data_IF_145984855761
#
_entry.id   IF_145984855761
#
_cell.length_a   1.000
_cell.length_b   1.000
_cell.length_c   1.000
_cell.angle_alpha   90.00
_cell.angle_beta   90.00
_cell.angle_gamma   90.00
#
_symmetry.space_group_name_H-M   'P 1'
#
loop_
_entity.id
_entity.type
_entity.pdbx_description
1 polymer ?
#
# COMPACT_ATOMS: atom_id res chain seq x y z
N UNK A 1 -45.90 -0.45 3.26
CA UNK A 1 -44.78 -0.96 3.45
C UNK A 1 -43.82 -0.70 2.82
N UNK A 2 -43.15 0.60 2.73
CA UNK A 2 -42.30 1.40 1.74
C UNK A 2 -40.64 0.74 1.65
N UNK A 3 -40.56 0.38 0.53
CA UNK A 3 -39.42 0.16 0.42
C UNK A 3 -38.52 1.01 0.01
N UNK A 4 -37.42 1.21 1.20
CA UNK A 4 -36.19 1.57 1.16
C UNK A 4 -34.81 1.30 0.62
N UNK A 5 -34.07 1.75 -0.57
CA UNK A 5 -32.99 1.65 -1.29
C UNK A 5 -31.88 1.81 -0.91
N UNK A 6 -30.81 1.15 -0.68
CA UNK A 6 -29.71 1.77 0.03
C UNK A 6 -28.50 2.47 -1.03
N UNK A 7 -28.87 4.11 -0.53
CA UNK A 7 -27.75 4.64 -1.14
C UNK A 7 -26.48 4.36 -0.44
N UNK A 8 -26.07 4.35 -2.03
CA UNK A 8 -24.42 3.87 -1.96
C UNK A 8 -24.07 5.28 -1.73
N UNK A 9 -22.70 5.45 -0.26
CA UNK A 9 -22.29 6.58 0.25
C UNK A 9 -20.69 6.17 -0.09
N UNK A 10 -19.93 6.59 -0.74
CA UNK A 10 -18.67 6.58 -1.46
C UNK A 10 -17.84 7.43 -0.50
N UNK A 11 -17.50 6.95 0.79
CA UNK A 11 -17.02 7.70 1.80
C UNK A 11 -15.04 7.26 1.71
N UNK A 12 -14.53 8.28 2.12
CA UNK A 12 -12.77 7.88 2.38
C UNK A 12 -12.84 7.66 3.43
N UNK A 13 -12.26 6.58 4.04
CA UNK A 13 -11.46 6.06 4.95
C UNK A 13 -10.14 6.85 4.68
N UNK A 14 -9.37 7.21 5.76
CA UNK A 14 -9.25 7.37 6.96
C UNK A 14 -7.81 7.81 7.32
N UNK A 15 -8.08 8.87 8.69
CA UNK A 15 -7.68 9.99 9.05
C UNK A 15 -6.03 9.61 9.53
N UNK A 16 -4.81 9.82 8.58
CA UNK A 16 -3.60 9.23 9.03
C UNK A 16 -2.68 10.30 9.97
N UNK A 17 -3.36 10.77 10.95
CA UNK A 17 -2.67 11.41 11.80
C UNK A 17 -2.23 10.97 13.20
N UNK A 18 -1.84 9.59 13.55
CA UNK A 18 -1.59 8.87 14.50
C UNK A 18 -0.11 8.37 14.60
N UNK A 19 0.76 8.85 13.20
CA UNK A 19 2.11 8.66 13.61
C UNK A 19 3.14 9.47 13.42
N UNK A 20 2.84 10.94 14.26
CA UNK A 20 3.77 11.85 14.53
C UNK A 20 4.60 11.98 15.69
N UNK A 21 3.93 11.76 16.76
CA UNK A 21 4.10 11.46 18.13
C UNK A 21 5.45 10.78 18.62
N UNK A 22 5.89 10.23 18.08
CA UNK A 22 7.41 9.09 18.31
C UNK A 22 8.42 10.11 18.00
N UNK A 23 8.81 11.44 18.02
CA UNK A 23 10.10 11.98 17.65
C UNK A 23 9.99 13.29 18.78
N UNK A 24 9.91 12.05 20.04
CA UNK A 24 10.85 12.50 21.69
C UNK A 24 12.36 12.04 21.78
N UNK A 25 13.07 13.30 21.20
CA UNK A 25 14.06 13.30 22.32
C UNK A 25 15.25 11.93 22.51
N UNK A 26 15.80 11.49 21.66
CA UNK A 26 16.68 10.38 21.75
C UNK A 26 18.27 11.28 21.31
N UNK A 27 18.95 10.83 22.32
CA UNK A 27 20.53 11.52 22.79
C UNK A 27 21.20 11.03 21.59
N UNK A 28 22.19 11.52 21.15
CA UNK A 28 23.47 11.55 20.10
C UNK A 28 24.33 10.71 21.16
N UNK A 29 23.99 9.11 20.72
CA UNK A 29 24.86 8.10 20.80
C UNK A 29 25.18 7.76 19.57
N UNK A 30 26.55 7.22 19.31
CA UNK A 30 27.04 6.99 18.02
C UNK A 30 27.49 5.59 18.37
N UNK A 31 26.44 4.89 18.36
CA UNK A 31 26.35 3.03 18.80
C UNK A 31 25.09 2.79 18.52
N UNK A 32 24.85 2.01 17.01
CA UNK A 32 23.99 0.82 16.78
C UNK A 32 22.61 1.00 16.78
N UNK A 33 21.92 2.08 16.72
CA UNK A 33 20.30 2.63 16.90
C UNK A 33 19.65 1.76 15.88
N UNK A 34 20.10 0.88 14.95
CA UNK A 34 18.84 0.95 13.97
C UNK A 34 17.91 -0.85 13.91
N UNK A 35 18.01 -0.81 15.10
CA UNK A 35 17.34 -2.45 15.80
C UNK A 35 15.55 -2.42 16.17
N UNK A 36 15.04 -0.79 15.90
CA UNK A 36 13.51 -1.25 15.90
C UNK A 36 12.91 -1.82 14.98
N UNK A 37 11.77 -2.82 15.73
CA UNK A 37 11.22 -3.89 14.57
C UNK A 37 9.81 -2.89 15.49
N UNK A 38 9.12 -2.03 14.21
CA UNK A 38 7.47 -1.55 14.48
C UNK A 38 6.38 -2.56 14.09
N UNK A 39 5.74 -3.30 14.55
CA UNK A 39 4.19 -4.29 14.53
C UNK A 39 3.41 -3.36 14.76
N UNK A 40 2.03 -3.22 13.87
CA UNK A 40 1.37 -2.92 13.53
C UNK A 40 0.23 -3.73 12.87
N UNK A 41 -0.69 -3.33 13.80
CA UNK A 41 -2.43 -4.40 13.58
C UNK A 41 -3.41 -3.38 13.14
N UNK A 42 -3.81 -3.33 11.70
CA UNK A 42 -4.97 -2.13 11.39
C UNK A 42 -6.55 -3.29 10.57
N UNK A 43 -7.29 -3.36 11.41
CA UNK A 43 -8.61 -3.35 10.56
C UNK A 43 -9.27 -2.74 9.44
N UNK A 44 -9.51 -3.32 8.63
CA UNK A 44 -9.94 -3.01 7.02
C UNK A 44 -11.62 -2.75 7.40
N UNK A 45 -11.77 -1.84 6.84
CA UNK A 45 -13.25 -1.88 6.24
C UNK A 45 -14.09 -2.90 6.08
N UNK A 46 -15.45 -3.08 6.08
CA UNK A 46 -15.70 -4.86 5.39
C UNK A 46 -16.18 -4.48 4.59
N UNK A 47 -16.28 -3.94 3.19
CA UNK A 47 -16.39 -3.60 1.57
C UNK A 47 -15.47 -4.53 1.25
N UNK A 48 -15.78 -4.94 0.41
CA UNK A 48 -14.96 -6.27 -0.85
C UNK A 48 -14.08 -5.32 -1.40
N UNK A 49 -12.68 -5.58 -1.29
CA UNK A 49 -11.76 -5.20 -2.46
C UNK A 49 -11.74 -6.57 -3.05
N UNK A 50 -12.41 -6.89 -3.90
CA UNK A 50 -12.55 -7.56 -5.58
C UNK A 50 -11.16 -8.23 -5.57
N UNK A 51 -10.52 -9.33 -5.65
CA UNK A 51 -9.22 -10.06 -5.69
C UNK A 51 -9.30 -9.50 -7.32
N UNK A 52 -10.23 -10.30 -8.04
CA UNK A 52 -10.08 -9.89 -9.66
C UNK A 52 -10.18 -8.41 -10.02
N UNK A 53 -10.82 -7.60 -9.44
CA UNK A 53 -10.30 -5.80 -9.99
C UNK A 53 -8.93 -5.51 -9.46
N UNK A 54 -8.57 -6.00 -8.39
CA UNK A 54 -6.89 -5.35 -7.69
C UNK A 54 -6.05 -6.14 -8.89
N UNK A 55 -6.28 -7.18 -8.89
CA UNK A 55 -5.37 -8.27 -10.37
C UNK A 55 -5.21 -7.37 -11.26
N UNK A 56 -6.64 -6.61 -12.57
CA UNK A 56 -6.77 -6.16 -13.02
C UNK A 56 -6.18 -4.92 -13.45
N UNK A 57 -6.02 -4.30 -12.53
CA UNK A 57 -5.19 -3.26 -12.20
C UNK A 57 -3.74 -3.18 -11.93
N UNK A 58 -3.57 -4.24 -11.34
CA UNK A 58 -2.07 -4.87 -10.58
C UNK A 58 -1.65 -4.84 -12.45
N UNK A 59 -2.09 -5.38 -13.21
CA UNK A 59 -1.68 -5.93 -14.46
C UNK A 59 -1.76 -4.82 -15.54
N UNK A 60 -2.07 -4.15 -15.30
CA UNK A 60 -2.28 -2.78 -16.10
C UNK A 60 -0.84 -1.64 -15.53
N UNK A 61 -0.71 -1.65 -14.32
CA UNK A 61 -0.37 -0.68 -13.80
C UNK A 61 1.12 -1.01 -12.83
N UNK A 62 1.55 -2.31 -13.00
CA UNK A 62 2.78 -2.95 -12.12
C UNK A 62 3.69 -2.80 -13.66
N UNK A 63 5.03 -2.56 -12.80
CA UNK A 63 6.17 -2.72 -14.34
C UNK A 63 5.93 -4.20 -14.81
N UNK A 64 5.71 -5.30 -14.04
CA UNK A 64 5.95 -6.42 -14.38
C UNK A 64 4.94 -7.47 -13.73
N UNK A 65 4.29 -8.68 -13.71
CA UNK A 65 4.43 -9.75 -13.05
C UNK A 65 4.75 -10.95 -13.58
N UNK A 66 5.49 -11.75 -12.69
CA UNK A 66 6.91 -12.59 -12.94
C UNK A 66 6.30 -13.95 -11.60
N UNK A 67 6.53 -14.93 -12.44
CA UNK A 67 6.05 -16.38 -11.78
C UNK A 67 7.63 -17.06 -11.27
N UNK A 68 7.74 -17.50 -10.19
CA UNK A 68 9.68 -17.55 -9.72
C UNK A 68 9.69 -19.35 -10.41
N UNK A 69 8.83 -20.01 -10.51
CA UNK A 69 8.44 -21.22 -11.09
C UNK A 69 8.73 -21.65 -12.53
N UNK A 70 7.91 -20.38 -13.35
CA UNK A 70 8.59 -20.24 -14.90
C UNK A 70 9.94 -19.91 -15.43
N UNK A 71 10.63 -19.26 -14.00
CA UNK A 71 11.78 -18.54 -14.29
C UNK A 71 12.95 -19.92 -13.73
N UNK A 72 12.55 -20.68 -12.56
CA UNK A 72 13.38 -21.87 -11.93
C UNK A 72 12.33 -22.95 -11.96
N UNK A 73 12.21 -23.72 -13.08
CA UNK A 73 11.65 -25.13 -13.38
C UNK A 73 12.03 -25.57 -12.80
N UNK A 74 11.74 -26.40 -11.59
CA UNK A 74 12.39 -27.60 -11.25
C UNK A 74 12.70 -29.01 -12.20
N UNK A 75 14.19 -28.72 -12.22
CA UNK A 75 14.74 -29.70 -12.98
C UNK A 75 14.23 -31.45 -12.64
N UNK A 76 13.17 -31.63 -13.18
CA UNK A 76 12.53 -32.97 -13.08
C UNK A 76 11.01 -33.00 -13.54
N UNK A 77 10.07 -31.75 -14.00
CA UNK A 77 8.72 -31.49 -14.48
C UNK A 77 8.62 -31.79 -16.14
N UNK A 78 9.80 -32.63 -16.54
CA UNK A 78 9.98 -32.79 -18.30
C UNK A 78 8.89 -33.12 -18.77
N UNK A 79 8.51 -34.17 -18.05
CA UNK A 79 7.15 -35.25 -18.83
C UNK A 79 5.65 -34.98 -18.49
N UNK A 80 5.33 -33.85 -18.37
CA UNK A 80 3.82 -33.85 -18.95
C UNK A 80 3.65 -32.54 -19.57
N UNK A 81 3.83 -32.29 -20.76
CA UNK A 81 2.96 -31.22 -21.55
C UNK A 81 1.42 -31.66 -22.05
N UNK A 82 0.55 -31.61 -21.03
CA UNK A 82 -0.83 -31.63 -21.06
C UNK A 82 -0.96 -30.39 -21.64
N UNK A 83 -0.90 -30.62 -23.11
CA UNK A 83 -2.04 -30.00 -23.87
C UNK A 83 -3.19 -29.22 -23.98
N UNK A 84 -2.57 -27.31 -24.11
CA UNK A 84 -3.09 -26.38 -24.27
C UNK A 84 -3.91 -26.81 -25.42
N UNK A 85 -4.96 -26.80 -25.20
CA UNK A 85 -6.15 -26.64 -25.96
C UNK A 85 -6.25 -25.81 -27.35
N UNK A 86 -5.97 -25.82 -27.98
CA UNK A 86 -6.59 -24.84 -29.61
C UNK A 86 -7.11 -25.85 -30.28
N UNK A 87 -8.52 -24.98 -29.65
CA UNK A 87 -9.42 -25.40 -30.86
C UNK A 87 -9.20 -24.33 -32.24
N UNK A 88 -8.54 -25.19 -32.74
CA UNK A 88 -8.61 -25.43 -34.81
C UNK A 88 -9.27 -26.07 -35.19
N UNK A 89 -10.65 -26.29 -36.05
CA UNK A 89 -11.41 -26.66 -36.61
C UNK A 89 -10.49 -26.19 -37.99
N UNK A 90 -10.59 -27.47 -38.83
CA UNK A 90 -10.01 -27.08 -40.26
C UNK A 90 -10.08 -25.79 -40.85
N UNK A 91 -9.16 -25.41 -42.26
CA UNK A 91 -9.14 -26.49 -43.46
C UNK A 91 -7.84 -26.10 -44.08
N UNK A 92 -7.34 -27.03 -44.80
CA UNK A 92 -6.41 -26.97 -46.02
C UNK A 92 -5.77 -25.76 -46.83
N UNK A 93 -4.51 -25.75 -47.08
CA UNK A 93 -3.71 -25.45 -47.85
C UNK A 93 -2.28 -25.66 -47.66
N UNK A 94 -1.75 -26.33 -48.42
CA UNK A 94 -0.79 -26.97 -49.24
C UNK A 94 -0.07 -25.50 -50.05
N UNK A 95 0.95 -24.95 -49.33
CA UNK A 95 1.79 -24.41 -50.88
C UNK A 95 3.52 -24.65 -49.89
N UNK A 96 4.13 -25.61 -50.55
CA UNK A 96 5.49 -25.54 -50.13
C UNK A 96 6.37 -24.11 -50.18
N UNK A 97 6.87 -23.72 -49.05
CA UNK A 97 8.02 -22.93 -49.43
C UNK A 97 9.07 -22.87 -48.19
N UNK A 98 10.18 -23.17 -48.51
CA UNK A 98 11.25 -23.53 -47.72
C UNK A 98 12.60 -22.21 -47.31
N UNK A 99 11.77 -22.12 -46.32
CA UNK A 99 12.32 -21.04 -45.21
C UNK A 99 13.02 -21.72 -44.31
N UNK A 100 14.39 -21.74 -44.68
CA UNK A 100 15.44 -21.74 -43.65
C UNK A 100 15.20 -21.54 -42.58
N UNK A 101 15.50 -22.29 -41.50
CA UNK A 101 14.44 -21.89 -39.74
C UNK A 101 15.97 -21.28 -39.03
N UNK A 102 16.56 -19.94 -39.79
CA UNK A 102 17.19 -19.40 -38.31
C UNK A 102 16.41 -19.81 -37.01
N UNK A 103 16.49 -21.00 -36.46
CA UNK A 103 16.46 -20.66 -35.05
C UNK A 103 17.91 -19.90 -34.41
N UNK A 104 17.48 -18.48 -33.92
CA UNK A 104 17.90 -17.57 -32.94
C UNK A 104 17.71 -18.82 -32.20
N UNK A 105 19.16 -18.95 -31.74
CA UNK A 105 19.26 -19.40 -30.37
C UNK A 105 18.90 -18.54 -29.30
N UNK A 106 17.46 -18.04 -28.84
CA UNK A 106 16.86 -17.62 -27.99
C UNK A 106 17.77 -17.62 -26.81
N UNK A 107 18.72 -16.40 -26.38
CA UNK A 107 19.44 -16.94 -25.79
C UNK A 107 18.60 -16.94 -24.30
N UNK A 108 18.76 -18.05 -23.56
CA UNK A 108 17.53 -17.99 -22.14
C UNK A 108 17.57 -16.81 -21.40
N UNK A 109 17.57 -16.02 -22.12
CA UNK A 109 17.70 -14.85 -20.88
C UNK A 109 17.03 -14.53 -20.15
N UNK A 110 16.90 -14.58 -19.08
CA UNK A 110 15.64 -14.37 -17.68
C UNK A 110 15.65 -13.17 -17.42
N UNK A 111 14.07 -12.83 -17.79
CA UNK A 111 12.94 -11.58 -17.42
C UNK A 111 14.08 -10.40 -16.39
N UNK A 112 14.22 -9.52 -16.98
CA UNK A 112 15.05 -8.66 -15.75
C UNK A 112 14.07 -8.49 -15.09
N UNK A 113 14.34 -8.17 -13.69
CA UNK A 113 14.21 -7.54 -12.68
C UNK A 113 13.68 -6.44 -12.15
N UNK A 114 12.46 -6.00 -11.91
CA UNK A 114 12.30 -4.16 -11.81
C UNK A 114 13.08 -3.93 -10.72
N UNK A 115 13.60 -2.77 -10.50
CA UNK A 115 14.43 -2.63 -8.76
C UNK A 115 13.70 -2.19 -7.57
N UNK A 116 12.08 -2.57 -7.95
CA UNK A 116 11.19 -2.17 -6.91
C UNK A 116 10.48 -3.70 -7.01
N UNK A 117 10.35 -4.80 -5.99
CA UNK A 117 9.66 -6.31 -5.63
C UNK A 117 8.72 -6.44 -4.49
N UNK A 118 7.54 -6.26 -4.99
CA UNK A 118 6.61 -7.23 -4.23
C UNK A 118 6.75 -8.59 -4.15
N UNK A 119 7.68 -9.43 -2.99
CA UNK A 119 7.42 -10.81 -2.84
C UNK A 119 6.17 -11.04 -2.75
N UNK A 120 4.94 -11.66 -3.45
CA UNK A 120 3.65 -11.89 -2.78
C UNK A 120 3.87 -13.43 -2.80
N UNK A 121 2.78 -14.11 -1.61
CA UNK A 121 2.79 -15.22 -1.07
C UNK A 121 1.92 -15.66 -0.91
N UNK A 122 0.68 -16.40 -0.64
CA UNK A 122 -0.01 -17.31 -0.25
C UNK A 122 -0.05 -18.07 1.14
N UNK A 123 -0.17 -17.89 2.20
CA UNK A 123 -0.37 -18.60 3.16
C UNK A 123 -1.65 -19.24 3.31
N UNK A 124 -1.46 -20.77 2.48
CA UNK A 124 -3.01 -21.26 2.49
C UNK A 124 -2.81 -22.62 3.50
N UNK A 125 -3.35 -22.51 4.46
CA UNK A 125 -3.30 -23.80 5.40
C UNK A 125 -3.85 -24.91 4.84
N UNK A 126 -4.75 -25.09 3.65
CA UNK A 126 -5.70 -26.01 3.18
C UNK A 126 -4.41 -27.35 2.44
N UNK A 127 -3.51 -27.13 2.03
CA UNK A 127 -2.42 -27.55 1.32
C UNK A 127 -1.38 -28.23 2.41
N UNK A 128 -1.34 -27.52 3.71
CA UNK A 128 -0.52 -27.48 4.45
C UNK A 128 -0.71 -26.79 6.23
N UNK A 129 -1.74 -28.07 6.49
CA UNK A 129 -3.07 -27.36 7.87
C UNK A 129 -1.84 -27.80 9.36
N UNK A 130 -0.83 -27.37 9.33
CA UNK A 130 -0.52 -27.05 10.27
C UNK A 130 1.46 -26.49 10.16
N UNK A 131 1.27 -25.48 9.17
CA UNK A 131 2.60 -24.88 8.79
C UNK A 131 3.00 -23.79 9.81
N UNK A 132 3.97 -24.10 10.80
CA UNK A 132 4.41 -23.23 11.97
C UNK A 132 4.31 -21.48 11.79
N UNK A 133 4.80 -20.25 11.48
CA UNK A 133 5.35 -19.87 10.92
C UNK A 133 6.74 -19.65 10.89
N UNK A 134 7.48 -20.50 11.53
CA UNK A 134 8.98 -20.83 11.56
C UNK A 134 9.41 -21.34 10.32
N UNK A 135 8.23 -22.57 9.54
CA UNK A 135 8.29 -23.15 9.29
C UNK A 135 7.84 -22.81 7.49
N UNK A 136 7.12 -21.72 7.80
CA UNK A 136 6.76 -21.25 6.52
C UNK A 136 7.64 -19.84 6.41
N UNK A 137 8.61 -19.41 7.08
CA UNK A 137 9.16 -18.89 7.18
C UNK A 137 10.69 -19.47 6.38
N UNK A 138 10.70 -20.19 6.94
CA UNK A 138 11.87 -21.09 6.75
C UNK A 138 12.31 -21.53 5.06
N UNK A 139 10.80 -22.55 5.07
CA UNK A 139 10.45 -23.25 3.38
C UNK A 139 10.05 -22.57 2.18
N UNK A 140 9.03 -21.80 2.45
CA UNK A 140 8.87 -20.85 1.30
C UNK A 140 9.12 -19.33 1.69
N UNK A 141 9.17 -18.56 2.15
CA UNK A 141 9.99 -17.05 2.18
C UNK A 141 11.47 -17.06 1.89
N UNK A 142 11.95 -17.31 2.57
CA UNK A 142 13.21 -18.43 2.62
C UNK A 142 13.51 -18.12 0.95
N UNK A 143 13.62 -19.20 1.06
CA UNK A 143 14.04 -19.80 -0.42
C UNK A 143 13.56 -18.86 -1.95
N UNK A 144 11.97 -18.04 -2.18
CA UNK A 144 11.57 -17.39 -2.34
C UNK A 144 12.52 -15.92 -2.68
N UNK A 145 12.85 -15.66 -1.53
CA UNK A 145 13.73 -14.34 -1.48
C UNK A 145 14.98 -14.78 -2.04
N UNK A 146 15.43 -15.52 -2.04
CA UNK A 146 16.87 -16.75 -2.67
C UNK A 146 16.46 -16.29 -4.04
N UNK A 147 15.63 -17.00 -4.67
CA UNK A 147 15.31 -17.26 -5.69
C UNK A 147 15.62 -15.78 -6.28
N UNK A 148 14.55 -14.62 -6.21
CA UNK A 148 14.92 -13.07 -6.85
C UNK A 148 16.20 -12.49 -6.58
N UNK A 149 16.88 -12.59 -5.50
CA UNK A 149 18.42 -12.54 -5.72
C UNK A 149 19.20 -12.94 -6.52
N UNK A 150 18.92 -14.24 -6.85
CA UNK A 150 19.65 -14.79 -7.72
C UNK A 150 19.71 -14.64 -9.21
N UNK A 151 18.35 -13.74 -9.16
CA UNK A 151 17.90 -13.31 -10.96
C UNK A 151 18.57 -11.37 -11.00
N UNK A 152 18.76 -11.48 -9.66
CA UNK A 152 19.55 -10.25 -9.64
C UNK A 152 20.80 -9.91 -10.25
N UNK A 153 21.12 -9.01 -11.78
CA UNK A 153 22.17 -8.78 -11.89
C UNK A 153 23.27 -8.15 -11.49
N UNK A 154 24.58 -8.57 -11.53
CA UNK A 154 25.79 -7.87 -11.00
C UNK A 154 25.66 -6.99 -10.38
N UNK A 155 25.12 -5.49 -10.96
CA UNK A 155 25.21 -4.31 -10.93
C UNK A 155 23.40 -3.67 -10.65
N UNK A 156 22.79 -4.16 -10.39
CA UNK A 156 21.39 -3.53 -9.79
C UNK A 156 21.18 -4.00 -8.73
N UNK A 157 20.66 -3.18 -7.51
CA UNK A 157 20.16 -3.70 -6.40
C UNK A 157 18.40 -3.65 -6.26
N UNK A 158 18.03 -4.61 -5.95
CA UNK A 158 16.63 -5.11 -5.82
C UNK A 158 16.21 -4.61 -4.63
N UNK A 159 14.98 -3.92 -4.58
CA UNK A 159 14.81 -3.62 -3.04
C UNK A 159 13.29 -4.64 -2.76
N UNK A 160 13.04 -5.55 -1.90
CA UNK A 160 11.98 -6.03 -1.81
C UNK A 160 11.56 -5.93 -0.67
N UNK A 161 10.11 -5.86 -0.85
CA UNK A 161 8.90 -5.93 -0.04
C UNK A 161 8.20 -7.36 0.18
N UNK A 162 8.06 -7.96 1.84
CA UNK A 162 7.29 -9.02 1.29
C UNK A 162 5.79 -8.40 1.56
N UNK A 163 4.77 -9.18 0.68
CA UNK A 163 3.35 -9.24 0.90
C UNK A 163 2.89 -10.79 1.30
N UNK A 164 2.30 -11.42 2.34
CA UNK A 164 1.88 -12.22 2.60
C UNK A 164 0.46 -12.24 2.85
N UNK A 165 -0.83 -13.35 1.83
CA UNK A 165 -1.96 -13.57 2.47
C UNK A 165 -2.43 -14.51 2.79
N UNK A 166 -2.71 -14.48 4.05
CA UNK A 166 -3.29 -15.76 5.05
C UNK A 166 -4.64 -15.62 5.03
N UNK A 167 -5.06 -16.70 4.13
CA UNK A 167 -6.52 -17.30 3.89
C UNK A 167 -6.66 -18.18 5.35
N UNK A 168 -7.48 -18.22 6.47
CA UNK A 168 -8.38 -18.56 7.25
C UNK A 168 -9.63 -19.63 6.81
N UNK A 169 -9.70 -20.88 6.91
CA UNK A 169 -10.86 -21.56 6.40
C UNK A 169 -11.46 -21.78 8.30
N UNK A 170 -12.24 -20.90 8.44
CA UNK A 170 -13.13 -20.91 9.74
C UNK A 170 -14.55 -21.15 9.59
N UNK A 171 -14.64 -22.66 9.76
CA UNK A 171 -16.01 -22.57 9.93
C UNK A 171 -16.87 -21.83 11.31
N UNK A 172 -16.28 -21.69 12.12
CA UNK A 172 -16.62 -20.92 13.51
C UNK A 172 -15.93 -19.43 13.61
N UNK A 173 -17.12 -18.35 13.52
CA UNK A 173 -17.03 -16.90 14.21
C UNK A 173 -16.59 -16.77 15.21
N UNK A 174 -15.75 -17.12 15.64
CA UNK A 174 -15.13 -17.37 16.97
C UNK A 174 -14.26 -15.87 17.40
N UNK A 175 -14.31 -14.66 17.90
CA UNK A 175 -13.20 -13.65 18.38
C UNK A 175 -12.30 -14.02 18.70
N UNK A 176 -11.79 -15.03 19.69
CA UNK A 176 -10.24 -16.44 19.81
C UNK A 176 -9.63 -16.20 18.90
N UNK A 177 -10.03 -17.14 17.62
CA UNK A 177 -9.49 -17.40 16.37
C UNK A 177 -9.41 -16.07 15.73
N UNK A 178 -9.39 -14.95 15.56
CA UNK A 178 -9.14 -13.47 14.83
C UNK A 178 -8.37 -13.34 15.98
N UNK A 179 -7.88 -13.15 17.37
CA UNK A 179 -6.72 -12.78 17.91
C UNK A 179 -5.82 -13.61 17.92
N UNK A 180 -6.24 -15.19 17.65
CA UNK A 180 -4.83 -16.30 17.32
C UNK A 180 -4.41 -15.71 15.89
N UNK A 181 -5.24 -15.76 14.60
CA UNK A 181 -4.50 -15.25 13.71
C UNK A 181 -3.49 -13.82 13.58
N UNK A 182 -4.41 -13.13 14.16
CA UNK A 182 -3.52 -11.95 14.21
C UNK A 182 -2.25 -12.21 15.37
N UNK A 183 -2.20 -12.53 16.76
CA UNK A 183 -0.65 -13.72 16.75
C UNK A 183 0.23 -13.81 16.28
N UNK A 184 -0.44 -14.70 15.44
CA UNK A 184 0.34 -15.95 14.59
C UNK A 184 1.37 -15.16 13.11
N UNK A 185 0.51 -13.81 13.24
CA UNK A 185 1.26 -12.89 12.14
C UNK A 185 1.79 -12.23 12.47
N UNK A 186 1.68 -11.53 13.65
CA UNK A 186 3.21 -10.94 14.66
C UNK A 186 3.79 -12.18 14.74
N UNK A 187 3.78 -13.27 15.13
CA UNK A 187 4.83 -14.05 15.45
C UNK A 187 5.82 -14.24 13.75
N UNK A 188 4.97 -14.61 12.58
CA UNK A 188 5.85 -14.44 11.44
C UNK A 188 6.72 -13.38 10.81
N UNK A 189 6.21 -11.86 11.35
CA UNK A 189 6.82 -10.61 11.72
C UNK A 189 8.15 -10.86 12.15
N UNK A 190 7.99 -11.18 13.81
CA UNK A 190 9.19 -11.32 14.29
C UNK A 190 10.51 -12.19 13.82
N UNK A 191 9.70 -13.38 13.51
CA UNK A 191 10.57 -14.47 12.73
C UNK A 191 11.70 -13.78 11.79
N UNK A 192 10.83 -13.27 10.89
CA UNK A 192 11.83 -12.53 9.76
C UNK A 192 12.24 -11.29 10.16
N UNK A 193 12.15 -10.81 11.26
CA UNK A 193 12.85 -9.02 11.60
C UNK A 193 13.93 -9.59 12.52
N UNK A 194 13.83 -10.89 12.89
CA UNK A 194 14.97 -11.10 14.12
C UNK A 194 15.68 -12.21 13.76
N UNK A 195 15.23 -13.70 13.31
CA UNK A 195 16.02 -14.43 12.76
C UNK A 195 17.72 -14.64 11.79
N UNK A 196 18.59 -14.43 12.91
CA UNK A 196 20.05 -14.46 12.26
C UNK A 196 19.89 -15.45 11.22
N UNK A 197 19.92 -16.83 11.31
CA UNK A 197 20.23 -17.76 10.72
C UNK A 197 18.90 -17.61 9.19
N UNK A 198 18.07 -17.00 9.26
CA UNK A 198 17.58 -16.73 7.69
C UNK A 198 17.90 -15.47 6.97
N UNK A 199 18.33 -14.92 7.99
CA UNK A 199 19.15 -13.41 7.39
C UNK A 199 18.23 -12.73 6.83
N UNK A 200 16.67 -12.91 6.67
CA UNK A 200 15.88 -12.48 5.99
C UNK A 200 15.58 -10.72 6.00
N UNK A 201 15.83 -10.18 7.05
CA UNK A 201 15.80 -8.84 7.79
C UNK A 201 16.86 -7.74 7.02
N UNK A 202 17.58 -8.75 6.46
CA UNK A 202 18.89 -7.05 5.63
C UNK A 202 18.72 -7.62 4.39
N UNK A 203 17.52 -8.61 3.74
CA UNK A 203 16.98 -8.87 2.48
C UNK A 203 15.63 -8.42 2.15
N UNK A 204 15.06 -7.81 2.95
CA UNK A 204 13.58 -7.65 3.23
C UNK A 204 13.27 -5.94 3.69
N UNK A 205 13.19 -5.08 2.80
CA UNK A 205 12.81 -3.68 3.78
C UNK A 205 11.57 -3.67 4.69
N UNK A 206 10.83 -4.74 4.54
CA UNK A 206 9.54 -4.57 5.19
C UNK A 206 8.60 -5.92 4.97
N UNK A 207 7.65 -6.12 5.81
CA UNK A 207 6.59 -6.95 5.72
C UNK A 207 4.69 -6.78 5.65
N UNK A 208 4.22 -7.17 4.66
CA UNK A 208 2.28 -6.97 5.15
C UNK A 208 2.42 -8.21 5.49
N UNK A 209 1.48 -8.09 5.86
CA UNK A 209 0.28 -9.91 5.89
C UNK A 209 -1.17 -9.22 6.26
N UNK A 210 -1.76 -9.87 5.14
CA UNK A 210 -3.51 -10.02 5.34
C UNK A 210 -3.95 -10.88 5.68
N UNK A 211 -4.68 -10.73 6.82
CA UNK A 211 -5.78 -11.86 7.07
C UNK A 211 -7.06 -11.80 6.49
N UNK A 212 -7.93 -12.67 6.10
CA UNK A 212 -9.00 -12.84 5.82
C UNK A 212 -9.20 -14.32 6.24
N UNK A 213 -10.48 -14.12 6.36
CA UNK A 213 -11.70 -15.57 6.49
C UNK A 213 -12.17 -15.77 5.06
N UNK A 214 -12.05 -15.65 3.89
CA UNK A 214 -12.54 -15.44 2.64
C UNK A 214 -11.35 -15.62 1.65
N UNK A 215 -11.41 -16.28 0.97
CA UNK A 215 -10.58 -16.46 -0.44
C UNK A 215 -10.69 -15.31 -1.09
N UNK A 216 -12.00 -14.99 -1.27
CA UNK A 216 -12.10 -13.64 -2.34
C UNK A 216 -11.82 -12.42 -1.99
N UNK A 217 -11.35 -11.98 -0.84
CA UNK A 217 -10.73 -11.05 -0.31
C UNK A 217 -8.98 -11.16 -0.33
N UNK A 218 -8.50 -10.56 -0.37
CA UNK A 218 -7.02 -10.77 -0.33
C UNK A 218 -6.29 -9.18 -0.15
N UNK A 219 -6.31 -8.92 1.26
CA UNK A 219 -6.10 -7.82 1.95
C UNK A 219 -4.68 -7.18 2.02
N UNK A 220 -3.32 -8.16 1.84
CA UNK A 220 -1.97 -8.00 1.83
C UNK A 220 -2.02 -7.86 0.12
N UNK A 221 -2.70 -8.15 -1.23
CA UNK A 221 -2.99 -7.81 -2.47
C UNK A 221 -3.47 -6.46 -2.25
N UNK A 222 -4.37 -5.87 -1.62
CA UNK A 222 -4.64 -4.39 -1.79
C UNK A 222 -3.72 -3.58 -1.22
N UNK A 223 -2.63 -4.06 -0.24
CA UNK A 223 -1.64 -3.48 -0.14
C UNK A 223 -0.65 -2.89 -1.55
N UNK A 224 -0.51 -4.09 -1.79
CA UNK A 224 0.24 -4.44 -3.26
C UNK A 224 -0.13 -3.02 -4.03
N UNK A 225 -1.51 -3.25 -4.89
CA UNK A 225 -2.27 -2.21 -5.23
C UNK A 225 -2.17 -0.89 -4.53
N UNK A 226 -2.50 -0.70 -3.68
CA UNK A 226 -2.46 0.76 -3.03
C UNK A 226 -1.19 1.48 -3.23
N UNK A 227 0.27 0.37 -3.27
CA UNK A 227 1.61 0.95 -3.51
C UNK A 227 1.47 1.30 -4.91
N UNK A 228 1.19 0.32 -5.59
CA UNK A 228 1.53 0.71 -7.45
C UNK A 228 0.58 1.72 -8.21
N UNK A 229 -0.21 1.88 -7.39
CA UNK A 229 -1.26 3.72 -7.39
C UNK A 229 -0.90 4.71 -7.40
N UNK A 230 0.45 4.35 -6.21
CA UNK A 230 1.12 5.74 -5.90
C UNK A 230 1.62 6.20 -7.17
N UNK A 231 1.16 7.88 -7.58
CA UNK A 231 2.07 8.15 -8.77
C UNK A 231 1.30 8.13 -9.91
N UNK A 232 0.16 7.12 -9.77
CA UNK A 232 -0.85 6.91 -11.25
C UNK A 232 -1.41 8.00 -11.91
N UNK A 233 -2.09 9.14 -11.29
CA UNK A 233 -2.09 9.84 -11.09
C UNK A 233 -1.23 11.19 -12.68
N UNK A 234 -0.47 11.08 -12.11
CA UNK A 234 1.16 11.70 -12.64
C UNK A 234 1.90 11.20 -13.64
N UNK A 235 1.84 9.32 -13.94
CA UNK A 235 2.11 8.67 -14.69
C UNK A 235 1.02 8.97 -15.70
N UNK A 236 -0.25 8.87 -15.72
CA UNK A 236 -1.07 9.31 -16.76
C UNK A 236 -1.09 10.93 -17.42
N UNK A 237 -0.48 11.94 -16.81
CA UNK A 237 -0.43 12.86 -17.68
C UNK A 237 0.70 12.83 -18.27
N UNK A 238 1.66 12.16 -17.65
CA UNK A 238 2.97 12.14 -18.51
C UNK A 238 2.78 12.28 -20.10
N UNK A 239 3.39 13.27 -20.65
CA UNK A 239 3.21 13.72 -22.17
C UNK A 239 3.90 12.38 -23.00
N UNK A 240 3.07 11.39 -23.31
CA UNK A 240 3.18 10.67 -24.30
C UNK A 240 4.23 11.41 -25.99
N UNK A 241 5.76 12.34 -25.43
CA UNK A 241 5.83 12.98 -26.61
C UNK A 241 6.19 12.13 -27.75
N UNK A 242 5.80 12.04 -28.54
CA UNK A 242 5.70 10.71 -29.49
C UNK A 242 7.57 10.23 -29.89
N UNK A 243 8.03 9.11 -29.64
CA UNK A 243 9.07 9.14 -28.83
C UNK A 243 10.03 8.27 -30.63
N UNK A 244 9.84 9.34 -31.40
CA UNK A 244 10.09 9.11 -32.65
C UNK A 244 11.91 9.11 -32.78
N UNK A 245 12.64 9.59 -31.68
CA UNK A 245 14.22 10.31 -31.93
C UNK A 245 15.03 9.92 -30.62
N UNK A 246 14.13 9.03 -29.92
CA UNK A 246 14.88 8.86 -28.15
C UNK A 246 15.42 6.71 -28.41
N UNK A 247 15.65 6.69 -29.49
CA UNK A 247 16.04 5.39 -30.08
C UNK A 247 17.03 4.03 -29.80
N UNK A 248 18.36 5.67 -29.53
CA UNK A 248 19.76 5.20 -29.56
C UNK A 248 20.61 4.76 -28.13
N UNK A 249 19.82 4.91 -27.43
CA UNK A 249 20.67 4.85 -25.65
C UNK A 249 20.26 4.35 -24.46
N UNK A 250 19.31 3.60 -24.13
CA UNK A 250 19.21 3.22 -22.73
C UNK A 250 19.39 1.87 -22.76
N UNK A 251 19.61 1.26 -21.73
CA UNK A 251 19.53 -0.36 -21.54
C UNK A 251 18.24 -1.03 -21.06
N UNK A 252 18.12 -2.34 -21.30
CA UNK A 252 17.31 -3.59 -21.56
C UNK A 252 15.88 -3.52 -20.20
N UNK A 253 16.08 -2.27 -19.62
CA UNK A 253 14.58 -2.08 -18.61
C UNK A 253 13.76 -1.89 -20.13
N UNK A 254 12.83 -3.27 -21.10
CA UNK A 254 11.36 -2.98 -21.28
C UNK A 254 10.66 -2.16 -20.93
N UNK A 255 10.23 -1.39 -19.14
CA UNK A 255 9.59 -0.77 -19.25
C UNK A 255 10.17 0.34 -20.10
N UNK A 256 9.48 0.47 -21.09
CA UNK A 256 9.26 1.68 -22.22
C UNK A 256 7.93 2.58 -22.11
N UNK A 257 7.66 2.04 -20.92
CA UNK A 257 5.83 3.00 -20.54
C UNK A 257 6.28 3.23 -19.30
N UNK A 258 5.89 5.12 -19.34
CA UNK A 258 6.31 5.88 -18.01
C UNK A 258 4.50 5.51 -17.66
N UNK A 259 3.47 5.01 -18.07
CA UNK A 259 1.92 4.56 -17.23
C UNK A 259 2.46 4.22 -16.39
N UNK A 260 3.35 2.85 -16.13
CA UNK A 260 3.56 1.92 -15.27
C UNK A 260 4.60 2.26 -14.30
N UNK A 261 4.02 1.90 -12.97
CA UNK A 261 4.94 2.08 -12.10
C UNK A 261 6.60 1.38 -12.24
N UNK A 262 7.03 1.77 -10.70
CA UNK A 262 8.47 1.37 -11.13
C UNK A 262 8.67 -0.42 -10.25
N UNK A 263 7.37 -0.42 -9.81
CA UNK A 263 7.06 -1.89 -8.66
C UNK A 263 6.70 -2.72 -9.80
N UNK A 264 7.14 -4.29 -9.77
CA UNK A 264 6.79 -5.51 -9.78
C UNK A 264 6.13 -6.31 -8.96
N UNK A 265 5.40 -7.35 -9.61
CA UNK A 265 5.04 -8.08 -8.61
C UNK A 265 5.50 -9.68 -9.02
N UNK A 266 6.24 -10.18 -7.79
CA UNK A 266 6.67 -11.66 -7.78
C UNK A 266 5.76 -12.39 -7.10
N UNK A 267 5.59 -13.69 -7.56
CA UNK A 267 4.51 -14.86 -6.75
C UNK A 267 5.46 -16.10 -7.31
N UNK A 268 4.92 -17.16 -6.10
CA UNK A 268 5.72 -18.13 -6.28
C UNK A 268 4.77 -19.26 -7.26
N UNK A 269 2.91 -18.91 -7.28
CA UNK A 269 2.45 -20.13 -8.25
C UNK A 269 1.60 -18.65 -9.35
N UNK A 270 0.98 -19.42 -10.23
CA UNK A 270 0.42 -18.42 -10.91
C UNK A 270 -1.35 -18.46 -10.37
N UNK A 271 -1.21 -19.61 -9.81
CA UNK A 271 -2.57 -20.09 -8.87
C UNK A 271 -2.76 -18.71 -7.93
N UNK A 272 -1.67 -18.18 -7.34
CA UNK A 272 -1.56 -17.11 -5.99
C UNK A 272 -2.60 -15.82 -6.69
N UNK A 273 -2.20 -15.82 -8.12
CA UNK A 273 -2.36 -14.74 -8.54
C UNK A 273 -4.16 -14.95 -9.36
N UNK A 274 -4.59 -16.00 -9.84
CA UNK A 274 -5.79 -15.88 -10.30
C UNK A 274 -7.08 -16.00 -9.59
N UNK A 275 -7.79 -15.27 -9.98
CA UNK A 275 -9.33 -14.69 -9.66
C UNK A 275 -9.85 -16.16 -9.21
N UNK A 276 -10.57 -16.23 -7.75
CA UNK A 276 -12.23 -16.52 -7.78
C UNK A 276 -12.78 -17.23 -8.98
N UNK A 277 -13.21 -18.40 -9.21
CA UNK A 277 -14.27 -18.68 -10.21
C UNK A 277 -15.99 -17.70 -9.77
N UNK A 278 -15.87 -17.45 -8.52
CA UNK A 278 -17.07 -16.75 -8.41
C UNK A 278 -17.02 -15.24 -8.24
N UNK A 279 -18.19 -14.66 -8.78
CA UNK A 279 -18.06 -13.38 -9.29
C UNK A 279 -19.20 -12.71 -8.40
N UNK A 280 -19.37 -13.10 -7.39
CA UNK A 280 -19.80 -12.27 -6.15
C UNK A 280 -19.69 -11.59 -5.23
N UNK A 281 -19.71 -10.63 -4.71
CA UNK A 281 -19.07 -9.60 -3.58
C UNK A 281 -18.89 -10.30 -2.61
N UNK A 282 -17.71 -10.14 -1.77
CA UNK A 282 -17.53 -10.53 -0.65
C UNK A 282 -18.36 -10.17 0.41
N UNK A 283 -19.20 -11.06 0.99
CA UNK A 283 -20.19 -10.70 2.38
C UNK A 283 -19.75 -11.43 3.47
N UNK A 284 -20.25 -10.35 5.12
CA UNK A 284 -19.42 -11.24 5.69
C UNK A 284 -18.59 -11.60 6.46
N UNK A 285 -17.43 -10.49 6.03
CA UNK A 285 -16.12 -10.54 6.32
C UNK A 285 -16.24 -10.30 8.49
N UNK A 286 -15.67 -11.24 8.74
CA UNK A 286 -15.80 -10.95 10.13
C UNK A 286 -14.32 -10.97 10.43
N UNK A 287 -12.75 -11.33 9.99
CA UNK A 287 -11.59 -10.89 9.71
C UNK A 287 -10.97 -10.50 8.32
N UNK A 288 -11.47 -8.68 8.53
CA UNK A 288 -10.59 -8.15 7.59
C UNK A 288 -9.38 -7.14 8.04
N UNK A 289 -8.37 -7.94 8.20
CA UNK A 289 -7.31 -6.55 8.88
C UNK A 289 -6.12 -7.68 8.60
N UNK A 290 -5.39 -6.31 8.42
CA UNK A 290 -3.38 -6.42 7.96
C UNK A 290 -2.35 -5.91 9.08
N UNK A 291 -1.54 -6.98 9.18
CA UNK A 291 -0.47 -7.03 10.38
C UNK A 291 0.46 -6.68 9.31
N UNK A 292 1.07 -5.22 9.94
CA UNK A 292 2.36 -4.88 8.94
C UNK A 292 3.88 -4.70 10.01
N UNK A 293 5.31 -4.73 9.29
CA UNK A 293 6.17 -5.10 10.41
C UNK A 293 7.45 -4.30 9.45
N UNK A 294 7.81 -3.13 10.08
CA UNK A 294 9.16 -2.36 9.24
C UNK A 294 10.25 -2.55 10.10
N UNK A 295 11.32 -2.23 9.41
CA UNK A 295 12.75 -1.42 10.29
C UNK A 295 13.90 -1.05 9.21
N UNK A 296 15.09 -0.78 10.03
CA UNK A 296 15.62 -0.13 9.15
C UNK A 296 15.25 1.25 9.18
N UNK A 297 14.18 1.65 9.64
CA UNK A 297 13.44 3.08 8.62
C UNK A 297 13.62 3.18 7.50
N UNK A 298 12.64 1.63 6.66
CA UNK A 298 12.33 1.83 5.33
C UNK A 298 11.18 2.09 5.56
N UNK A 299 9.83 2.05 6.54
CA UNK A 299 8.65 2.13 6.16
C UNK A 299 7.83 1.29 5.70
N UNK A 300 6.45 1.57 5.91
CA UNK A 300 5.69 0.58 5.17
C UNK A 300 5.36 0.99 3.81
N UNK A 301 4.64 0.01 3.27
CA UNK A 301 4.19 -0.43 1.30
C UNK A 301 4.18 1.27 1.19
N UNK A 302 3.49 1.75 1.94
CA UNK A 302 3.33 3.14 1.07
C UNK A 302 5.20 4.23 1.08
N UNK A 303 5.88 3.88 1.82
CA UNK A 303 6.90 4.67 1.89
C UNK A 303 7.77 3.75 0.71
N UNK A 304 7.83 2.48 0.62
CA UNK A 304 8.31 1.55 -0.55
C UNK A 304 8.12 2.31 -1.37
N UNK A 305 6.58 2.58 -1.95
CA UNK A 305 6.09 3.03 -3.09
C UNK A 305 6.80 4.70 -3.56
N UNK A 306 7.03 5.17 -2.25
CA UNK A 306 7.37 6.99 -2.27
C UNK A 306 9.00 6.53 -3.12
N UNK A 307 9.30 5.86 -2.68
CA UNK A 307 10.89 5.73 -3.23
C UNK A 307 11.01 5.18 -4.66
N UNK A 308 9.92 4.14 -5.34
CA UNK A 308 9.41 4.11 -6.17
C UNK A 308 9.14 5.10 -7.29
N UNK A 309 8.37 5.44 -6.75
CA UNK A 309 7.71 7.09 -7.71
C UNK A 309 8.97 8.02 -7.48
N UNK A 310 9.42 7.95 -6.95
CA UNK A 310 11.24 8.98 -6.89
C UNK A 310 11.95 8.56 -7.59
N UNK A 311 12.39 7.43 -8.08
CA UNK A 311 12.92 6.70 -9.23
C UNK A 311 12.53 7.02 -10.67
N UNK A 312 11.01 6.51 -10.50
CA UNK A 312 10.22 6.91 -11.31
C UNK A 312 10.60 8.23 -11.76
N UNK A 313 10.91 9.47 -11.17
CA UNK A 313 10.69 10.83 -11.85
C UNK A 313 11.98 10.64 -11.99
N UNK A 314 12.94 10.24 -11.55
CA UNK A 314 14.55 10.19 -11.57
C UNK A 314 14.73 9.93 -13.14
N UNK A 315 13.85 8.79 -14.00
CA UNK A 315 14.52 7.89 -14.79
C UNK A 315 13.36 8.88 -15.46
N UNK A 316 12.35 9.57 -15.88
CA UNK A 316 11.45 9.95 -16.57
C UNK A 316 11.39 11.51 -17.19
N UNK A 317 11.68 12.39 -15.59
CA UNK A 317 11.87 13.67 -15.58
C UNK A 317 12.86 13.85 -15.58
N UNK A 318 13.85 13.78 -16.51
CA UNK A 318 15.53 14.29 -16.99
C UNK A 318 15.73 15.83 -16.86
N UNK A 319 14.93 16.49 -17.73
CA UNK A 319 14.86 17.88 -18.12
C UNK A 319 13.90 18.44 -16.96
N UNK A 320 13.63 18.46 -15.72
CA UNK A 320 12.94 19.32 -15.07
C UNK A 320 13.48 19.16 -13.58
N UNK A 321 14.80 18.57 -13.53
CA UNK A 321 15.12 19.01 -11.70
C UNK A 321 15.39 20.16 -11.72
N UNK A 322 14.95 21.11 -12.12
CA UNK A 322 14.69 22.66 -11.58
C UNK A 322 13.65 23.20 -10.99
N UNK A 323 13.36 22.21 -10.71
CA UNK A 323 11.74 22.61 -9.78
C UNK A 323 11.29 22.20 -8.49
N UNK A 324 12.89 22.18 -7.57
CA UNK A 324 13.04 21.90 -6.27
C UNK A 324 12.61 23.19 -5.42
N UNK A 325 11.70 23.83 -5.60
CA UNK A 325 10.83 24.63 -4.80
C UNK A 325 9.28 24.02 -4.45
N UNK A 326 8.65 23.43 -5.13
CA UNK A 326 6.86 22.74 -4.93
C UNK A 326 7.18 21.09 -3.90
N UNK A 327 8.08 20.44 -4.11
CA UNK A 327 7.81 19.10 -3.60
C UNK A 327 7.95 19.11 -1.82
N UNK A 328 8.28 20.45 -1.26
CA UNK A 328 8.11 20.69 -0.09
C UNK A 328 6.82 20.48 0.54
N UNK A 329 5.70 20.90 -0.15
CA UNK A 329 4.52 20.47 0.02
C UNK A 329 4.61 19.22 -0.04
N UNK A 330 4.29 18.49 -0.85
CA UNK A 330 3.72 17.05 -1.17
C UNK A 330 3.77 15.95 0.06
N UNK A 331 4.84 16.05 1.06
CA UNK A 331 4.30 15.58 2.07
C UNK A 331 3.59 15.61 3.04
N UNK A 332 2.94 16.42 2.80
CA UNK A 332 1.95 16.79 3.99
C UNK A 332 0.25 16.78 2.86
N UNK A 333 -0.03 16.15 1.66
CA UNK A 333 -1.00 16.39 0.59
C UNK A 333 -1.23 14.93 0.24
N UNK A 334 -1.70 14.59 1.23
CA UNK A 334 -3.22 13.23 0.69
C UNK A 334 -4.56 14.43 0.53
N UNK A 335 -4.55 15.89 0.76
CA UNK A 335 -5.52 16.54 0.82
C UNK A 335 -5.82 17.26 -0.62
N UNK A 336 -5.25 16.57 -1.85
CA UNK A 336 -5.11 16.93 -3.16
C UNK A 336 -6.57 17.14 -3.79
N UNK A 337 -7.18 16.41 -3.47
CA UNK A 337 -8.58 15.70 -3.60
C UNK A 337 -9.70 16.82 -3.35
N UNK A 338 -9.22 17.78 -2.28
CA UNK A 338 -10.13 18.72 -2.05
C UNK A 338 -9.84 20.18 -2.60
N UNK A 339 -9.16 20.74 -3.23
CA UNK A 339 -8.48 21.97 -4.03
C UNK A 339 -9.31 21.83 -5.23
N UNK A 340 -9.29 20.81 -5.90
CA UNK A 340 -9.86 20.92 -6.96
C UNK A 340 -11.24 21.35 -7.56
N UNK A 341 -12.37 21.40 -6.61
CA UNK A 341 -13.54 21.71 -6.85
C UNK A 341 -13.75 23.51 -6.34
N UNK A 342 -12.95 23.89 -6.49
CA UNK A 342 -12.59 25.44 -6.08
C UNK A 342 -12.18 26.63 -7.48
N UNK A 343 -11.90 25.56 -8.53
CA UNK A 343 -11.71 26.57 -9.80
C UNK A 343 -12.52 26.19 -10.98
N UNK A 344 -13.38 25.72 -10.58
CA UNK A 344 -14.30 25.37 -11.71
C UNK A 344 -15.74 26.46 -12.22
N UNK A 345 -15.49 27.49 -11.04
CA UNK A 345 -16.93 28.27 -11.13
C UNK A 345 -16.39 29.83 -10.94
N UNK A 346 -15.54 30.22 -11.69
CA UNK A 346 -15.01 31.25 -12.18
C UNK A 346 -14.62 31.29 -13.89
N UNK A 347 -14.72 30.95 -14.54
CA UNK A 347 -14.49 31.13 -16.13
C UNK A 347 -15.37 30.80 -17.26
N UNK A 348 -15.65 32.17 -17.27
CA UNK A 348 -17.41 32.48 -17.97
C UNK A 348 -17.62 34.22 -17.80
N UNK A 349 -17.18 34.94 -16.68
CA UNK A 349 -17.73 36.17 -17.45
C UNK A 349 -16.42 37.63 -16.44
N UNK A 350 -15.90 37.65 -17.80
CA UNK A 350 -15.34 39.10 -17.76
C UNK A 350 -14.08 38.86 -19.26
N UNK A 351 -14.81 39.50 -20.02
CA UNK A 351 -14.10 40.18 -21.19
C UNK A 351 -14.64 41.25 -21.72
N UNK A 352 -15.28 42.40 -20.40
CA UNK A 352 -16.02 43.39 -20.13
C UNK A 352 -15.30 44.21 -19.00
N UNK A 353 -14.92 44.28 -18.66
CA UNK A 353 -14.41 45.29 -17.63
C UNK A 353 -12.95 45.72 -17.37
N UNK A 354 -11.94 46.32 -18.18
CA UNK A 354 -10.75 46.84 -18.25
C UNK A 354 -10.79 48.37 -18.11
N UNK A 355 -11.04 49.11 -17.49
CA UNK A 355 -10.90 50.25 -17.29
C UNK A 355 -10.79 51.31 -15.93
N UNK A 356 -11.33 50.85 -14.85
CA UNK A 356 -11.88 51.51 -13.83
C UNK A 356 -11.41 50.47 -12.56
N UNK A 357 -10.77 49.67 -12.50
CA UNK A 357 -10.48 48.93 -11.25
C UNK A 357 -8.84 48.95 -10.80
N UNK A 358 -8.18 49.91 -11.37
CA UNK A 358 -6.46 50.51 -10.75
C UNK A 358 -6.68 51.13 -9.31
N UNK A 359 -7.72 51.48 -8.62
CA UNK A 359 -7.57 52.22 -7.31
C UNK A 359 -8.19 51.27 -6.35
N UNK A 360 -8.50 49.96 -6.37
CA UNK A 360 -8.86 49.34 -5.33
C UNK A 360 -8.14 48.39 -5.16
N UNK A 361 -7.19 47.83 -5.51
CA UNK A 361 -6.06 47.04 -5.47
C UNK A 361 -5.20 47.44 -4.15
N UNK A 362 -5.34 48.62 -3.29
CA UNK A 362 -4.48 49.05 -1.75
C UNK A 362 -5.16 48.61 -0.51
N UNK A 363 -5.98 47.75 -0.49
CA UNK A 363 -6.00 47.13 0.70
C UNK A 363 -6.51 45.59 1.14
N UNK A 364 -5.88 44.77 0.70
CA UNK A 364 -6.05 42.73 0.61
C UNK A 364 -4.75 42.71 1.42
N UNK A 365 -4.71 42.87 2.79
CA UNK A 365 -3.51 42.55 3.36
C UNK A 365 -3.08 41.11 3.54
N UNK A 366 -2.34 40.52 3.05
CA UNK A 366 -2.32 39.08 3.01
C UNK A 366 -1.68 39.04 4.94
N UNK A 367 -2.40 38.31 5.23
CA UNK A 367 -2.50 37.38 6.62
C UNK A 367 -1.04 37.46 6.69
N UNK A 368 -0.30 37.72 7.78
CA UNK A 368 1.27 36.75 7.86
C UNK A 368 1.02 35.21 7.48
N UNK A 369 1.47 34.24 7.30
CA UNK A 369 2.08 32.77 7.73
C UNK A 369 1.61 32.87 9.23
N UNK A 370 2.50 33.44 10.10
CA UNK A 370 2.28 33.34 11.49
C UNK A 370 0.72 34.08 11.89
N UNK A 371 0.08 34.76 11.25
CA UNK A 371 -1.11 35.17 11.82
C UNK A 371 -2.07 33.72 11.76
N UNK A 372 -1.96 33.39 10.30
CA UNK A 372 -2.90 31.80 10.36
C UNK A 372 -1.90 30.96 10.89
N UNK A 373 -0.87 30.55 11.30
CA UNK A 373 -0.60 29.85 12.71
C UNK A 373 -1.63 29.81 13.63
N UNK A 374 -1.48 31.14 14.07
CA UNK A 374 -1.98 31.52 15.85
C UNK A 374 -3.68 31.05 15.38
N UNK A 375 -4.25 31.42 14.19
CA UNK A 375 -5.51 31.43 14.62
C UNK A 375 -5.76 29.57 14.13
N UNK A 376 -4.88 28.87 14.08
CA UNK A 376 -5.17 27.48 13.86
C UNK A 376 -4.80 27.03 15.41
N UNK A 377 -4.05 27.46 15.97
CA UNK A 377 -3.66 26.88 17.60
C UNK A 377 -4.73 27.65 18.55
N UNK A 378 -5.46 28.59 18.29
CA UNK A 378 -6.56 29.30 18.84
C UNK A 378 -7.68 27.82 18.74
N UNK A 379 -8.27 27.81 17.71
CA UNK A 379 -8.96 27.02 17.55
C UNK A 379 -8.96 25.48 17.76
N UNK A 380 -7.89 25.12 17.93
CA UNK A 380 -7.62 23.68 18.31
C UNK A 380 -7.24 23.78 19.78
N UNK A 381 -7.37 25.03 20.89
CA UNK A 381 -7.53 24.82 22.34
C UNK A 381 -8.55 24.99 22.12
N UNK A 382 -9.42 25.46 21.47
CA UNK A 382 -10.78 25.88 21.74
C UNK A 382 -11.76 24.61 21.63
N UNK A 383 -11.36 23.62 21.01
CA UNK A 383 -12.00 22.41 20.79
C UNK A 383 -11.57 21.34 21.91
N UNK A 384 -10.83 21.41 22.27
CA UNK A 384 -9.72 20.92 23.78
C UNK A 384 -10.95 21.29 25.06
N UNK A 385 -10.97 22.38 25.18
CA UNK A 385 -12.28 23.31 26.20
C UNK A 385 -13.48 22.90 25.77
N UNK A 386 -14.15 22.37 24.70
CA UNK A 386 -15.34 22.01 24.06
C UNK A 386 -14.96 20.74 24.72
N UNK A 387 -14.33 19.85 24.11
CA UNK A 387 -14.27 18.10 24.69
C UNK A 387 -14.42 18.01 26.74
N UNK A 388 -13.49 18.90 27.00
CA UNK A 388 -13.47 18.90 28.32
C UNK A 388 -14.66 19.06 28.98
N UNK A 389 -15.23 20.39 28.15
CA UNK A 389 -16.53 20.59 29.12
C UNK A 389 -17.56 19.60 29.02
N UNK A 390 -17.67 18.87 27.58
CA UNK A 390 -18.85 17.56 27.62
C UNK A 390 -18.59 16.28 28.17
N UNK A 391 -16.99 16.43 28.60
CA UNK A 391 -16.67 14.73 29.38
C UNK A 391 -17.05 14.85 31.19
N UNK A 392 -16.88 16.90 31.09
CA UNK A 392 -17.36 16.91 32.75
C UNK A 392 -18.99 17.14 33.15
N UNK A 393 -19.39 17.57 31.70
CA UNK A 393 -21.23 17.34 31.80
C UNK A 393 -22.03 15.60 31.87
N UNK A 394 -20.84 14.65 31.17
CA UNK A 394 -21.15 13.85 31.35
C UNK A 394 -20.45 12.91 32.70
N UNK A 395 -19.62 13.08 33.27
CA UNK A 395 -19.18 13.07 34.13
C UNK A 395 -19.78 13.49 35.49
N UNK A 396 -20.79 15.19 35.74
CA UNK A 396 -21.25 15.38 36.46
C UNK A 396 -23.38 14.35 36.28
N UNK A 397 -23.58 14.50 35.21
CA UNK A 397 -24.66 13.66 34.56
C UNK A 397 -24.37 12.05 35.41
N UNK A 398 -23.79 11.09 35.27
CA UNK A 398 -23.35 9.97 35.37
C UNK A 398 -23.43 10.33 37.73
N UNK A 399 -22.84 10.51 37.90
CA UNK A 399 -22.46 10.46 39.39
C UNK A 399 -22.45 11.60 40.38
N UNK A 400 -23.69 13.01 39.71
CA UNK A 400 -24.59 13.75 40.29
C UNK A 400 -24.66 13.52 41.55
N UNK A 401 -25.36 12.84 41.98
CA UNK A 401 -25.51 11.86 43.58
C UNK A 401 -24.29 11.73 44.33
N UNK A 402 -23.27 11.01 43.59
CA UNK A 402 -22.27 10.85 44.96
C UNK A 402 -21.32 11.89 44.77
N UNK A 403 -21.21 12.55 44.14
CA UNK A 403 -20.36 14.26 44.18
C UNK A 403 -21.31 14.36 44.96
N UNK A 404 -22.66 14.84 44.88
CA UNK A 404 -23.20 15.97 45.79
C UNK A 404 -23.17 15.34 47.82
N UNK A 405 -23.05 13.99 47.86
CA UNK A 405 -22.75 13.26 49.10
C UNK A 405 -21.23 13.63 49.26
N UNK A 406 -20.28 13.55 48.22
CA UNK A 406 -18.84 14.04 49.12
C UNK A 406 -18.73 15.38 48.90
N UNK A 407 -19.45 16.17 48.66
CA UNK A 407 -19.20 17.98 48.87
C UNK A 407 -20.24 18.14 50.15
N UNK A 408 -21.32 17.12 50.56
CA UNK A 408 -22.31 17.69 51.95
C UNK A 408 -21.53 17.06 52.59
N UNK A 409 -20.54 15.84 52.59
CA UNK A 409 -19.43 15.97 53.81
C UNK A 409 -18.20 16.68 53.91
N UNK A 410 -17.17 17.07 52.86
CA UNK A 410 -16.91 18.13 52.89
C UNK A 410 -17.17 19.48 53.45
N UNK A 411 -18.12 20.08 53.40
CA UNK A 411 -18.75 21.05 53.84
C UNK A 411 -19.04 20.93 55.40
N UNK A 412 -19.37 19.72 56.07
CA UNK A 412 -19.07 19.40 57.09
C UNK A 412 -18.28 19.01 58.14
N UNK A 413 -16.80 18.49 57.07
CA UNK A 413 -15.52 18.83 58.11
C UNK A 413 -15.29 19.93 58.07
N UNK A 414 -15.22 21.01 56.81
CA UNK A 414 -14.98 22.49 56.75
C UNK A 414 -15.46 23.02 57.84
N UNK A 415 -17.11 22.87 58.21
CA UNK A 415 -17.95 23.62 59.19
C UNK A 415 -17.20 23.45 60.41
N UNK A 416 -16.78 22.00 61.12
CA UNK A 416 -15.91 21.25 62.37
C UNK A 416 -14.50 22.32 62.44
N UNK A 417 -14.04 22.86 61.26
CA UNK A 417 -12.70 22.80 61.51
C UNK A 417 -12.82 24.14 61.82
N UNK A 418 -13.33 25.44 61.16
CA UNK A 418 -13.09 26.56 61.83
C UNK A 418 -14.34 26.97 62.62
#
# INVERSE_FOLDING_TARGET
>A
MSSEEPQSVLRKSGSFVELQQLRSKESNSPGRRDKVTVINSEKLPNYSTERYYMLSEIQLKSHSVLFLKDIFPLNGDDETQESSLSYSEHEDHETDEQHEEQRDTATDSKPPLPPFVFLYLLWNQKNNTSISPETYATHVVQPAVEQILELQRENQSVSIYLVVDRLVSVENQDLSIQQEQIALSEQLIRIIASDANLGLRNKLEGVTIGLCNDARAAPGLEACMNAILVGDAERRHYPQKSTKEMSIVRNEFNSNDPSKSMIGIVTEYQEDLTPSEETDAVQNLFLHTRSFGYWGGHGHSLNFAARAQRLWRETWNQDEYQCDKDLKSVGNEYSIMQKSRRRRRGRDRHTQQKSDREDEKASLHFLSSNEIRSSTEKTADLMVYAFLAVVIAMVWRMYRDEISNILSIISELWSTFN
#
